data_IF_278312244154
#
_entry.id   IF_278312244154
#
_cell.length_a   1.000
_cell.length_b   1.000
_cell.length_c   1.000
_cell.angle_alpha   90.00
_cell.angle_beta   90.00
_cell.angle_gamma   90.00
#
_symmetry.space_group_name_H-M   'P 1'
#
loop_
_entity.id
_entity.type
_entity.pdbx_description
1 polymer ?
#
# COMPACT_ATOMS: atom_id res chain seq x y z
N UNK A 1 -19.32 -19.76 -3.12
CA UNK A 1 -20.04 -18.83 -2.74
C UNK A 1 -20.20 -17.76 -1.51
N UNK A 2 -19.93 -16.53 -1.62
CA UNK A 2 -20.42 -15.73 -0.72
C UNK A 2 -21.18 -14.56 -0.99
N UNK A 3 -22.72 -15.45 -0.49
CA UNK A 3 -24.39 -14.79 -0.53
C UNK A 3 -24.08 -13.95 0.64
N UNK A 4 -24.27 -12.27 1.11
CA UNK A 4 -24.56 -11.81 1.80
C UNK A 4 -23.10 -10.99 2.96
N UNK A 5 -22.15 -11.13 2.25
CA UNK A 5 -20.61 -10.12 2.77
C UNK A 5 -20.27 -10.86 3.52
N UNK A 6 -20.57 -12.38 4.24
CA UNK A 6 -19.93 -12.88 5.14
C UNK A 6 -18.66 -13.55 4.04
N UNK A 7 -17.12 -12.90 4.33
CA UNK A 7 -16.07 -13.52 3.84
C UNK A 7 -15.75 -14.50 4.71
N UNK A 8 -15.38 -15.91 4.16
CA UNK A 8 -14.72 -16.76 4.60
C UNK A 8 -13.13 -16.57 5.53
N UNK A 9 -13.32 -17.16 6.85
CA UNK A 9 -11.63 -17.61 7.30
C UNK A 9 -10.50 -17.98 6.17
N UNK A 10 -10.96 -18.86 5.56
CA UNK A 10 -10.23 -19.82 4.41
C UNK A 10 -11.20 -19.82 2.97
N UNK A 11 -10.30 -19.90 2.38
CA UNK A 11 -10.37 -19.64 0.53
C UNK A 11 -9.62 -20.45 0.07
N UNK A 12 -10.10 -21.31 -0.67
CA UNK A 12 -9.57 -22.24 -2.36
C UNK A 12 -10.28 -21.83 -3.55
N UNK A 13 -9.08 -20.79 -4.08
CA UNK A 13 -9.25 -20.35 -5.82
C UNK A 13 -8.27 -21.39 -6.44
N UNK A 14 -8.98 -21.41 -7.77
CA UNK A 14 -8.21 -22.19 -8.77
C UNK A 14 -8.40 -21.27 -9.85
N UNK A 15 -7.09 -20.48 -10.24
CA UNK A 15 -7.22 -19.67 -11.14
C UNK A 15 -5.97 -20.55 -12.58
N UNK A 16 -6.44 -20.08 -13.47
CA UNK A 16 -5.98 -20.78 -14.69
C UNK A 16 -5.19 -20.06 -15.63
N UNK A 17 -3.81 -20.59 -15.39
CA UNK A 17 -2.51 -19.73 -16.28
C UNK A 17 -1.88 -20.04 -16.94
N UNK A 18 -1.93 -19.55 -18.48
CA UNK A 18 -1.26 -20.56 -19.71
C UNK A 18 -1.80 -22.54 -19.31
N UNK A 19 -2.62 -22.53 -19.09
CA UNK A 19 -3.61 -24.11 -19.51
C UNK A 19 -3.14 -24.60 -18.24
N UNK A 20 -2.83 -23.98 -17.23
CA UNK A 20 -2.37 -24.84 -16.03
C UNK A 20 -3.32 -23.93 -14.72
N UNK A 21 -4.00 -25.15 -13.83
CA UNK A 21 -4.80 -24.51 -12.78
C UNK A 21 -3.75 -24.12 -11.42
N UNK A 22 -3.38 -23.11 -10.96
CA UNK A 22 -3.22 -22.66 -9.92
C UNK A 22 -4.15 -22.52 -8.50
N UNK A 23 -3.86 -23.52 -7.71
CA UNK A 23 -4.82 -23.67 -6.61
C UNK A 23 -3.71 -22.52 -5.64
N UNK A 24 -4.68 -22.11 -5.04
CA UNK A 24 -4.38 -20.75 -4.17
C UNK A 24 -5.16 -21.26 -2.44
N UNK A 25 -4.18 -22.19 -1.95
CA UNK A 25 -4.92 -21.43 -0.32
C UNK A 25 -4.71 -20.46 0.49
N UNK A 26 -6.07 -19.91 0.75
CA UNK A 26 -5.93 -18.54 1.16
C UNK A 26 -6.54 -18.54 2.58
N UNK A 27 -5.99 -17.54 3.49
CA UNK A 27 -6.25 -16.89 4.75
C UNK A 27 -6.90 -15.53 4.90
N UNK A 28 -7.82 -15.07 5.20
CA UNK A 28 -8.23 -14.45 5.55
C UNK A 28 -7.48 -13.11 6.44
N UNK A 29 -6.96 -11.69 5.55
CA UNK A 29 -6.04 -11.15 6.48
C UNK A 29 -6.15 -10.25 7.96
N UNK A 30 -7.12 -10.80 8.62
CA UNK A 30 -7.61 -10.03 9.77
C UNK A 30 -6.88 -9.24 10.23
N UNK A 31 -5.48 -9.18 10.27
CA UNK A 31 -4.41 -8.13 10.80
C UNK A 31 -4.04 -6.71 9.91
N UNK A 32 -4.44 -6.86 8.52
CA UNK A 32 -4.46 -5.59 7.86
C UNK A 32 -4.68 -4.34 8.54
N UNK A 33 -6.02 -4.54 8.79
CA UNK A 33 -6.75 -3.20 9.28
C UNK A 33 -6.81 -3.15 10.81
N UNK A 34 -5.72 -2.36 11.72
CA UNK A 34 -5.67 -3.11 13.05
C UNK A 34 -7.37 -2.25 13.68
N UNK A 35 -7.36 -2.55 15.18
CA UNK A 35 -8.15 -1.25 15.52
C UNK A 35 -7.49 0.28 15.54
N UNK A 36 -8.72 1.18 15.56
CA UNK A 36 -7.97 2.26 15.24
C UNK A 36 -8.07 3.23 13.89
N UNK A 37 -8.27 2.27 13.04
CA UNK A 37 -8.03 2.42 11.27
C UNK A 37 -9.15 3.76 11.54
N UNK A 38 -8.74 4.94 11.09
CA UNK A 38 -9.10 6.02 10.58
C UNK A 38 -9.08 6.38 9.04
N UNK A 39 -9.83 7.21 8.95
CA UNK A 39 -10.40 7.15 7.20
C UNK A 39 -10.18 9.15 7.12
N UNK A 40 -9.51 9.97 7.06
CA UNK A 40 -9.57 11.59 6.97
C UNK A 40 -9.87 12.22 5.88
N UNK A 41 -11.24 12.78 5.73
CA UNK A 41 -10.86 13.54 4.37
C UNK A 41 -11.35 14.72 4.69
N UNK A 42 -11.99 15.41 3.70
CA UNK A 42 -12.08 16.89 3.53
C UNK A 42 -13.87 16.85 3.32
N UNK A 43 -14.41 18.14 3.80
CA UNK A 43 -15.15 18.08 3.66
C UNK A 43 -15.98 19.77 4.15
N UNK A 44 -16.23 20.34 3.48
CA UNK A 44 -17.25 21.66 3.71
C UNK A 44 -16.10 22.72 4.45
N UNK A 45 -14.85 22.24 3.77
CA UNK A 45 -13.48 23.47 4.42
C UNK A 45 -13.09 22.94 5.65
N UNK A 46 -13.67 21.72 6.45
CA UNK A 46 -13.06 21.20 7.34
C UNK A 46 -12.33 19.79 7.29
N UNK A 47 -11.53 19.13 8.11
CA UNK A 47 -11.28 17.51 7.90
C UNK A 47 -12.47 17.04 9.22
N UNK A 48 -12.69 15.98 8.34
CA UNK A 48 -13.41 14.54 8.98
C UNK A 48 -12.87 13.47 9.27
N UNK A 49 -12.61 13.37 10.81
CA UNK A 49 -12.30 11.77 10.44
C UNK A 49 -13.26 10.59 11.04
N UNK A 50 -13.55 9.83 10.45
CA UNK A 50 -14.03 8.53 10.71
C UNK A 50 -13.45 7.36 11.18
N UNK A 51 -13.99 6.97 12.03
CA UNK A 51 -12.77 5.53 12.73
C UNK A 51 -14.02 4.27 12.55
N UNK A 52 -13.95 3.44 11.88
CA UNK A 52 -15.01 2.36 11.38
C UNK A 52 -15.02 1.40 12.26
N UNK A 53 -15.67 1.35 13.19
CA UNK A 53 -16.07 0.15 13.78
C UNK A 53 -15.44 -1.12 13.43
N UNK A 54 -15.04 -2.09 14.28
CA UNK A 54 -14.43 -3.37 13.49
C UNK A 54 -15.76 -4.49 12.53
N UNK A 55 -16.95 -4.20 12.95
CA UNK A 55 -17.68 -4.65 12.20
C UNK A 55 -18.15 -4.20 10.93
N UNK A 56 -17.75 -2.66 10.76
CA UNK A 56 -17.85 -2.05 9.66
C UNK A 56 -16.53 -1.97 8.64
N UNK A 57 -15.86 -2.71 9.40
CA UNK A 57 -14.61 -2.48 8.01
C UNK A 57 -15.08 -3.83 7.42
N UNK A 58 -15.43 -3.72 5.98
CA UNK A 58 -15.40 -5.27 5.33
C UNK A 58 -13.85 -5.47 5.31
N UNK A 59 -13.44 -7.15 5.93
CA UNK A 59 -12.49 -7.95 5.61
C UNK A 59 -12.44 -8.87 4.48
N UNK A 60 -12.13 -8.45 3.06
CA UNK A 60 -12.35 -9.06 2.22
C UNK A 60 -10.84 -9.38 1.51
N UNK A 61 -9.79 -8.88 2.35
CA UNK A 61 -8.42 -9.32 1.53
C UNK A 61 -7.67 -10.63 2.34
N UNK A 62 -7.20 -11.46 1.27
CA UNK A 62 -6.43 -12.64 1.57
C UNK A 62 -4.96 -12.58 1.45
N UNK A 63 -4.31 -13.36 2.17
CA UNK A 63 -2.84 -13.82 2.21
C UNK A 63 -2.75 -15.49 1.80
N UNK A 64 -1.75 -15.79 1.09
CA UNK A 64 -1.72 -17.32 0.81
C UNK A 64 -1.17 -18.09 0.16
N UNK A 65 -0.38 -19.32 -0.54
CA UNK A 65 0.08 -19.88 -1.16
C UNK A 65 -0.42 -20.42 -2.44
N UNK A 66 0.42 -20.38 -3.32
CA UNK A 66 -0.05 -21.82 -4.39
C UNK A 66 0.51 -23.12 -3.74
N UNK A 67 -0.33 -24.11 -3.56
CA UNK A 67 -0.35 -25.39 -3.74
C UNK A 67 0.52 -25.81 -4.38
N UNK A 68 1.52 -26.62 -2.91
CA UNK A 68 2.54 -27.60 -3.87
C UNK A 68 3.84 -26.34 -4.86
N UNK A 69 3.42 -25.46 -3.96
CA UNK A 69 4.69 -24.41 -4.58
C UNK A 69 5.25 -23.71 -3.14
N UNK A 70 6.40 -24.21 -2.68
CA UNK A 70 6.43 -24.11 -1.17
C UNK A 70 7.12 -22.58 -0.74
N UNK A 71 7.63 -21.74 -1.86
CA UNK A 71 8.47 -20.37 -2.13
C UNK A 71 7.17 -19.10 -2.86
N UNK A 72 5.74 -19.85 -2.87
CA UNK A 72 4.64 -18.92 -3.96
C UNK A 72 4.53 -18.18 -1.85
N UNK A 73 3.32 -16.94 -2.63
CA UNK A 73 2.78 -15.86 -1.97
C UNK A 73 1.82 -15.49 -2.82
N UNK A 74 0.44 -15.37 -2.27
CA UNK A 74 -0.93 -14.72 -2.73
C UNK A 74 -1.25 -13.35 -2.35
N UNK A 75 -1.49 -12.35 -2.65
CA UNK A 75 -2.24 -11.15 -2.04
C UNK A 75 -3.87 -11.16 -2.93
N UNK A 76 -4.38 -11.18 -2.23
CA UNK A 76 -5.70 -10.63 -3.29
C UNK A 76 -6.71 -10.27 -2.29
N UNK A 77 -7.90 -9.52 -3.22
CA UNK A 77 -8.83 -9.16 -2.44
C UNK A 77 -10.16 -9.55 -3.50
N UNK A 78 -11.37 -9.68 -2.82
CA UNK A 78 -12.51 -10.45 -3.09
C UNK A 78 -13.80 -9.24 -2.63
N UNK A 79 -13.36 -7.77 -2.52
CA UNK A 79 -14.37 -6.86 -2.13
C UNK A 79 -15.06 -6.00 -3.10
N UNK A 80 -14.82 -6.80 -4.71
CA UNK A 80 -15.14 -6.47 -5.57
C UNK A 80 -15.04 -7.33 -6.83
N UNK A 81 -15.10 -8.37 -6.80
CA UNK A 81 -15.03 -9.30 -7.82
C UNK A 81 -12.99 -9.49 -6.91
N UNK A 82 -12.27 -10.30 -8.09
CA UNK A 82 -11.41 -11.02 -7.72
C UNK A 82 -9.77 -10.14 -8.83
N UNK A 83 -9.29 -9.44 -7.35
CA UNK A 83 -8.16 -8.68 -7.41
C UNK A 83 -6.77 -8.62 -7.09
N UNK A 84 -5.59 -8.40 -7.18
CA UNK A 84 -4.05 -8.47 -6.70
C UNK A 84 -3.25 -9.41 -7.17
N UNK A 85 -2.41 -10.10 -6.40
CA UNK A 85 -1.12 -10.57 -6.87
C UNK A 85 -0.96 -12.14 -6.56
N UNK A 86 -0.18 -13.02 -7.41
CA UNK A 86 0.40 -14.50 -7.14
C UNK A 86 1.64 -13.97 -7.49
N UNK A 87 2.59 -14.24 -6.06
CA UNK A 87 3.70 -15.07 -6.80
C UNK A 87 4.02 -16.79 -6.76
N UNK A 88 4.42 -17.20 -8.12
CA UNK A 88 4.26 -18.51 -8.39
C UNK A 88 5.47 -19.19 -7.65
N UNK A 89 6.45 -18.60 -7.43
CA UNK A 89 7.43 -19.15 -7.05
C UNK A 89 8.78 -18.81 -8.45
N UNK A 90 8.35 -18.59 -9.50
CA UNK A 90 8.97 -18.27 -10.24
C UNK A 90 8.94 -16.73 -11.21
N UNK A 91 7.39 -16.12 -10.96
CA UNK A 91 7.02 -15.18 -11.53
C UNK A 91 5.93 -14.39 -11.35
N UNK A 92 5.84 -13.16 -10.99
CA UNK A 92 4.52 -12.43 -10.98
C UNK A 92 3.87 -12.61 -11.94
N UNK A 93 2.40 -12.93 -10.97
CA UNK A 93 0.70 -13.24 -11.82
C UNK A 93 0.02 -11.47 -11.00
N UNK A 94 -0.66 -10.78 -12.00
CA UNK A 94 -1.45 -9.53 -11.65
C UNK A 94 -3.05 -10.36 -12.05
N UNK A 95 -3.54 -10.07 -10.72
CA UNK A 95 -5.18 -10.42 -11.27
C UNK A 95 -5.78 -9.28 -10.70
N UNK A 96 -6.95 -8.96 -12.23
CA UNK A 96 -7.69 -7.64 -12.23
C UNK A 96 -8.94 -8.22 -12.62
N UNK A 97 -10.25 -7.54 -12.07
CA UNK A 97 -11.71 -7.96 -11.72
C UNK A 97 -11.85 -7.16 -13.10
N UNK A 98 -12.94 -7.65 -14.18
CA UNK A 98 -13.36 -6.97 -15.13
C UNK A 98 -14.53 -6.18 -14.57
N UNK A 99 -14.19 -4.36 -14.53
CA UNK A 99 -14.63 -3.53 -13.97
C UNK A 99 -16.13 -3.10 -14.88
N UNK A 100 -15.48 -3.51 -16.13
CA UNK A 100 -17.34 -3.74 -17.58
C UNK A 100 -18.32 -4.34 -16.90
N UNK A 101 -18.04 -5.57 -16.05
CA UNK A 101 -19.30 -6.28 -15.53
C UNK A 101 -19.82 -5.96 -14.26
N UNK A 102 -20.98 -5.36 -14.21
CA UNK A 102 -21.57 -4.66 -12.63
C UNK A 102 -22.01 -6.10 -11.52
N UNK A 103 -21.10 -7.40 -11.58
CA UNK A 103 -20.98 -8.06 -10.52
C UNK A 103 -20.12 -7.99 -9.92
N UNK A 104 -20.05 -7.84 -8.86
CA UNK A 104 -18.83 -7.98 -7.33
C UNK A 104 -18.70 -9.70 -7.20
N UNK A 105 -19.10 -10.79 -7.82
CA UNK A 105 -19.02 -12.12 -7.43
C UNK A 105 -17.51 -12.02 -7.63
N UNK A 106 -16.97 -13.04 -6.83
CA UNK A 106 -15.54 -14.01 -6.73
C UNK A 106 -15.58 -14.71 -8.51
N UNK A 107 -16.61 -15.28 -8.93
CA UNK A 107 -16.96 -15.77 -9.76
C UNK A 107 -16.86 -15.55 -11.48
N UNK A 108 -16.81 -14.13 -11.17
CA UNK A 108 -17.09 -13.28 -12.59
C UNK A 108 -15.21 -13.14 -13.39
N UNK A 109 -15.62 -13.00 -14.58
CA UNK A 109 -14.32 -12.83 -15.49
C UNK A 109 -13.55 -12.06 -14.72
N UNK A 110 -12.12 -12.57 -14.54
CA UNK A 110 -11.06 -11.65 -14.30
C UNK A 110 -9.75 -12.14 -15.24
N UNK A 111 -8.94 -10.83 -15.43
CA UNK A 111 -8.21 -11.11 -16.37
C UNK A 111 -6.59 -11.30 -15.61
N UNK A 112 -5.98 -12.66 -15.82
CA UNK A 112 -4.40 -12.48 -15.07
C UNK A 112 -3.16 -12.51 -16.27
N UNK A 113 -2.55 -11.19 -15.97
CA UNK A 113 -1.52 -10.60 -16.45
C UNK A 113 -0.17 -10.96 -16.04
N UNK A 114 1.15 -11.70 -16.89
CA UNK A 114 2.04 -11.74 -16.42
C UNK A 114 3.13 -11.10 -16.15
N UNK A 115 3.98 -10.99 -15.34
CA UNK A 115 5.04 -9.39 -15.48
C UNK A 115 5.73 -9.62 -16.48
N UNK A 116 6.24 -10.84 -17.13
CA UNK A 116 7.22 -10.60 -18.44
C UNK A 116 6.57 -10.53 -19.51
N UNK A 117 5.03 -9.86 -19.59
CA UNK A 117 4.13 -9.76 -20.43
C UNK A 117 3.90 -8.85 -20.87
N UNK A 118 4.39 -7.54 -19.81
CA UNK A 118 4.19 -6.38 -19.50
C UNK A 118 4.97 -5.76 -19.93
N UNK A 119 4.81 -5.01 -20.91
CA UNK A 119 5.56 -3.65 -21.62
C UNK A 119 6.33 -2.67 -20.78
N UNK A 120 7.73 -3.16 -21.19
CA UNK A 120 8.98 -2.17 -20.34
C UNK A 120 8.15 -0.41 -20.53
N UNK A 121 7.92 0.18 -19.93
CA UNK A 121 7.64 1.72 -20.00
C UNK A 121 8.52 2.39 -19.65
N UNK A 122 9.15 3.38 -20.15
CA UNK A 122 10.72 4.24 -19.52
C UNK A 122 10.25 4.98 -18.11
N UNK A 123 9.80 4.15 -17.61
CA UNK A 123 9.55 4.27 -16.16
C UNK A 123 10.94 4.55 -15.09
N UNK A 124 11.16 4.87 -14.69
CA UNK A 124 12.32 4.84 -13.29
C UNK A 124 11.76 5.28 -12.30
N UNK A 125 12.25 4.48 -11.16
CA UNK A 125 12.09 5.34 -9.50
C UNK A 125 13.42 6.38 -9.13
N UNK A 126 13.31 7.24 -8.75
CA UNK A 126 13.68 8.60 -9.48
C UNK A 126 15.39 8.92 -8.42
N UNK A 127 16.01 7.26 -8.24
CA UNK A 127 17.68 7.36 -7.57
C UNK A 127 18.54 7.25 -8.48
N UNK A 128 19.02 8.48 -8.39
CA UNK A 128 20.18 9.06 -9.02
C UNK A 128 21.26 8.65 -8.02
N UNK A 129 21.69 7.61 -8.19
CA UNK A 129 23.42 7.50 -7.56
C UNK A 129 24.17 8.00 -7.93
N UNK A 130 24.84 8.76 -7.40
CA UNK A 130 26.21 9.58 -7.19
C UNK A 130 26.51 11.17 -7.85
N UNK A 131 25.74 11.74 -7.36
CA UNK A 131 25.63 13.55 -7.55
C UNK A 131 25.60 13.66 -6.20
N UNK A 132 26.63 13.82 -5.32
CA UNK A 132 27.20 14.58 -4.45
C UNK A 132 26.06 16.07 -4.76
N UNK A 133 24.84 16.12 -3.95
CA UNK A 133 24.31 17.60 -3.66
C UNK A 133 25.34 17.89 -2.54
N UNK A 134 26.54 18.99 -3.16
CA UNK A 134 27.31 19.91 -2.29
C UNK A 134 26.43 20.51 -1.42
N UNK A 135 25.34 20.84 -1.85
CA UNK A 135 24.51 22.27 -0.66
C UNK A 135 24.03 21.90 0.12
N UNK A 136 23.73 20.36 0.40
CA UNK A 136 22.86 19.54 1.41
C UNK A 136 24.18 18.81 1.56
N UNK A 137 25.16 19.04 2.10
CA UNK A 137 25.99 18.19 3.13
C UNK A 137 25.81 17.73 4.44
N UNK A 138 24.98 16.92 4.07
CA UNK A 138 24.67 16.24 5.25
C UNK A 138 26.22 15.01 5.87
N UNK A 139 26.93 16.00 6.83
CA UNK A 139 28.52 16.07 7.15
C UNK A 139 27.97 14.92 7.49
N UNK A 140 28.82 13.82 7.68
CA UNK A 140 29.28 12.32 8.42
C UNK A 140 29.38 12.70 10.33
N UNK A 141 28.48 13.40 10.58
CA UNK A 141 28.36 13.25 11.82
C UNK A 141 27.22 12.06 12.29
N UNK A 142 27.66 11.13 12.90
CA UNK A 142 26.57 10.23 13.37
C UNK A 142 25.40 10.62 13.53
N UNK A 143 24.46 11.12 12.94
CA UNK A 143 23.36 11.81 12.96
C UNK A 143 21.75 10.61 12.93
N UNK A 144 22.58 10.00 14.20
CA UNK A 144 21.45 8.69 14.44
C UNK A 144 19.97 9.13 14.58
N UNK A 145 19.22 9.39 13.33
CA UNK A 145 17.53 9.90 12.83
C UNK A 145 17.20 9.42 14.09
N UNK A 146 16.42 10.38 15.30
CA UNK A 146 16.17 9.95 16.22
C UNK A 146 14.55 9.07 16.19
N UNK A 147 14.91 7.29 16.31
CA UNK A 147 13.90 6.46 15.68
C UNK A 147 13.68 6.69 17.54
N UNK A 148 12.29 7.13 17.74
CA UNK A 148 11.10 7.26 18.88
C UNK A 148 10.49 5.92 18.50
N UNK A 149 11.10 4.62 19.52
CA UNK A 149 9.48 3.54 19.92
C UNK A 149 8.83 4.19 20.43
N UNK A 150 7.68 4.04 19.70
CA UNK A 150 6.78 4.90 20.48
C UNK A 150 6.60 3.75 21.42
N UNK A 151 5.96 4.09 22.99
CA UNK A 151 5.76 3.67 24.01
C UNK A 151 3.95 3.31 23.90
N UNK A 152 3.77 2.25 23.20
CA UNK A 152 2.06 1.61 23.26
C UNK A 152 1.38 0.93 24.48
N UNK A 153 0.67 1.29 24.50
CA UNK A 153 -0.04 0.93 26.00
C UNK A 153 -0.16 -1.17 25.65
N UNK A 154 0.13 -1.36 26.69
CA UNK A 154 0.06 -2.70 26.41
C UNK A 154 -0.83 -3.62 26.25
N UNK A 155 -2.10 -2.56 26.33
CA UNK A 155 -3.61 -3.26 25.06
C UNK A 155 -3.37 -2.81 24.16
N UNK A 156 -2.99 -2.37 22.78
CA UNK A 156 -2.56 -2.09 21.66
C UNK A 156 -1.77 -2.41 20.69
N UNK A 157 -0.91 -3.59 20.95
CA UNK A 157 -0.39 -4.40 20.58
C UNK A 157 -1.00 -4.85 19.38
N UNK A 158 -0.60 -4.49 18.14
CA UNK A 158 -1.02 -5.06 16.84
C UNK A 158 -0.08 -6.30 17.02
N UNK A 159 -1.12 -7.53 17.52
CA UNK A 159 -0.89 -8.90 17.19
C UNK A 159 -0.60 -9.66 15.85
N UNK A 160 0.53 -10.17 15.84
CA UNK A 160 0.73 -10.60 14.45
C UNK A 160 0.38 -11.47 14.07
N UNK A 161 0.24 -11.82 12.42
CA UNK A 161 -0.49 -12.80 11.84
C UNK A 161 0.34 -14.24 12.64
N UNK A 162 -0.35 -15.28 12.25
CA UNK A 162 -0.21 -16.34 13.26
C UNK A 162 1.22 -17.03 12.77
N UNK A 163 2.22 -16.31 11.87
CA UNK A 163 3.38 -16.82 11.42
C UNK A 163 4.38 -15.67 12.55
N UNK A 164 4.38 -15.12 12.93
CA UNK A 164 5.03 -14.13 13.38
C UNK A 164 5.82 -14.54 14.96
N UNK A 165 6.88 -14.33 14.64
CA UNK A 165 8.16 -14.61 15.73
C UNK A 165 8.89 -13.17 16.49
N UNK A 166 9.83 -13.44 17.37
CA UNK A 166 10.33 -12.10 18.07
C UNK A 166 11.00 -11.56 17.34
N UNK A 167 11.53 -11.73 15.68
CA UNK A 167 12.02 -10.76 15.32
C UNK A 167 11.14 -10.18 14.26
N UNK A 168 9.96 -10.76 14.08
CA UNK A 168 9.20 -9.88 13.57
C UNK A 168 9.02 -8.44 13.66
N UNK A 169 8.60 -7.66 12.48
CA UNK A 169 8.61 -6.09 12.48
C UNK A 169 7.20 -5.74 12.27
N UNK A 170 7.00 -4.75 12.38
CA UNK A 170 5.37 -4.14 12.28
C UNK A 170 5.69 -2.67 11.74
N UNK A 171 4.69 -2.56 10.94
CA UNK A 171 5.14 -0.84 10.06
C UNK A 171 3.59 -0.39 10.02
N UNK A 172 3.69 0.48 10.80
CA UNK A 172 2.41 1.41 10.76
C UNK A 172 1.95 2.16 9.42
N UNK A 173 1.14 1.67 8.46
CA UNK A 173 1.50 2.78 7.23
C UNK A 173 -0.01 3.26 7.37
N UNK A 174 0.50 4.64 6.84
CA UNK A 174 -0.50 5.22 5.90
C UNK A 174 -0.60 6.10 4.81
N UNK A 175 -1.52 5.56 4.40
CA UNK A 175 -2.10 6.24 2.76
C UNK A 175 -2.27 7.32 2.47
N UNK A 176 -2.10 8.08 1.43
CA UNK A 176 -2.66 9.52 1.34
C UNK A 176 -2.92 9.75 -0.22
N UNK A 177 -4.05 10.10 -0.09
CA UNK A 177 -4.10 10.57 -1.58
C UNK A 177 -4.63 11.36 -1.93
N UNK A 178 -3.83 11.87 -3.48
CA UNK A 178 -4.08 13.41 -3.55
C UNK A 178 -5.57 13.78 -3.88
N UNK A 179 -5.73 15.28 -4.29
CA UNK A 179 -7.09 15.35 -5.24
C UNK A 179 -7.34 14.91 -6.54
N UNK A 180 -6.05 14.99 -6.79
CA UNK A 180 -6.26 14.42 -8.29
C UNK A 180 -6.60 13.01 -8.48
N UNK A 181 -5.84 12.28 -7.64
CA UNK A 181 -6.20 10.43 -7.64
C UNK A 181 -7.35 10.49 -7.31
N UNK A 182 -8.06 11.34 -6.29
CA UNK A 182 -9.40 11.13 -5.79
C UNK A 182 -10.27 11.40 -6.91
N UNK A 183 -10.37 12.81 -7.62
CA UNK A 183 -11.21 12.46 -8.84
C UNK A 183 -10.86 11.94 -9.82
N UNK A 184 -9.58 10.99 -10.24
CA UNK A 184 -9.60 10.13 -11.01
C UNK A 184 -10.30 8.76 -10.67
N UNK A 185 -10.27 8.50 -9.46
CA UNK A 185 -11.09 7.43 -8.67
C UNK A 185 -12.91 7.74 -8.53
N UNK A 186 -13.29 8.72 -9.49
CA UNK A 186 -14.17 8.93 -9.63
C UNK A 186 -15.21 9.73 -8.58
N UNK A 187 -14.51 10.83 -7.56
CA UNK A 187 -14.64 11.45 -6.35
C UNK A 187 -15.81 10.63 -5.35
N UNK A 188 -14.99 9.62 -5.08
CA UNK A 188 -15.38 7.93 -4.28
C UNK A 188 -14.40 7.50 -3.19
N UNK A 189 -14.58 8.24 -2.24
CA UNK A 189 -14.76 7.62 -0.79
C UNK A 189 -14.02 6.44 -0.76
N UNK A 190 -15.03 5.70 -0.79
CA UNK A 190 -15.37 4.76 -0.96
C UNK A 190 -14.20 3.22 -1.68
N UNK A 191 -14.29 3.62 -2.92
CA UNK A 191 -13.22 3.64 -4.04
C UNK A 191 -11.58 3.41 -3.58
N UNK A 192 -11.34 4.50 -2.83
CA UNK A 192 -10.27 5.46 -2.28
C UNK A 192 -9.50 4.12 -1.58
N UNK A 193 -10.69 3.84 -0.63
CA UNK A 193 -10.53 3.29 0.93
C UNK A 193 -10.34 1.62 -0.14
N UNK A 194 -11.09 1.33 -0.44
CA UNK A 194 -10.82 -0.26 -1.18
C UNK A 194 -9.50 -0.61 -2.22
N UNK A 195 -9.12 0.89 -2.84
CA UNK A 195 -8.26 0.55 -3.45
C UNK A 195 -6.53 0.70 -2.70
N UNK A 196 -7.14 1.62 -1.73
CA UNK A 196 -5.75 1.47 -0.32
C UNK A 196 -5.86 0.03 0.09
N UNK A 197 -6.96 -0.21 0.88
CA UNK A 197 -6.30 -1.71 1.42
C UNK A 197 -6.39 -2.33 0.54
N UNK A 198 -6.04 -2.63 -0.89
CA UNK A 198 -5.62 -3.70 -2.08
C UNK A 198 -4.55 -3.51 -1.50
N UNK A 199 -4.07 -1.70 -2.34
CA UNK A 199 -2.69 -1.70 -2.15
C UNK A 199 -1.67 -2.50 -0.64
N UNK A 200 -2.24 -2.43 0.32
CA UNK A 200 -2.25 -2.24 1.49
C UNK A 200 -1.37 -3.98 1.95
N UNK A 201 -2.65 -4.79 1.38
CA UNK A 201 -2.54 -6.51 1.37
C UNK A 201 -1.18 -6.83 0.50
N UNK A 202 -1.32 -6.32 -0.86
CA UNK A 202 -0.48 -6.63 -1.50
C UNK A 202 1.15 -6.54 -0.96
N UNK A 203 1.32 -5.28 -0.18
CA UNK A 203 2.54 -4.51 -0.21
C UNK A 203 2.69 -5.61 1.50
N UNK A 204 1.75 -5.82 2.25
CA UNK A 204 2.27 -6.96 2.93
C UNK A 204 2.56 -8.66 2.74
N UNK A 205 1.84 -8.85 1.71
CA UNK A 205 2.15 -10.19 1.07
C UNK A 205 3.87 -10.43 0.40
N UNK A 206 4.14 -8.83 0.08
CA UNK A 206 5.70 -8.71 -0.55
C UNK A 206 6.76 -8.71 0.86
N UNK A 207 6.11 -8.34 1.92
CA UNK A 207 6.92 -7.60 2.71
C UNK A 207 7.37 -9.33 3.82
N UNK A 208 6.04 -9.89 3.78
CA UNK A 208 5.45 -11.04 4.73
C UNK A 208 6.74 -12.56 4.30
N UNK A 209 7.50 -12.44 3.28
CA UNK A 209 8.62 -12.96 2.95
C UNK A 209 10.07 -12.73 3.96
N UNK A 210 10.33 -11.37 4.32
CA UNK A 210 11.02 -10.67 4.71
C UNK A 210 10.95 -10.73 6.48
N UNK A 211 9.73 -11.00 7.17
CA UNK A 211 9.04 -11.08 8.26
C UNK A 211 8.77 -9.22 8.84
N UNK A 212 8.02 -8.98 7.43
CA UNK A 212 8.04 -7.61 8.41
C UNK A 212 6.37 -7.37 7.71
N UNK A 213 5.64 -7.37 8.69
CA UNK A 213 4.34 -7.12 8.18
C UNK A 213 3.56 -5.58 8.25
N UNK A 214 2.59 -5.40 7.69
CA UNK A 214 2.17 -4.22 7.05
C UNK A 214 0.87 -3.86 7.95
N UNK A 215 0.73 -3.22 8.70
CA UNK A 215 -0.87 -2.76 9.32
C UNK A 215 -0.95 -1.10 8.90
N UNK A 216 -2.50 -1.14 7.97
CA UNK A 216 -2.97 0.12 7.51
C UNK A 216 -3.71 1.03 8.38
N UNK A 217 -2.98 1.58 9.16
CA UNK A 217 -3.50 2.29 10.64
C UNK A 217 -4.21 3.26 10.06
N UNK A 218 -4.22 3.93 8.57
CA UNK A 218 -5.16 4.91 8.25
C UNK A 218 -5.27 5.09 6.64
N UNK A 219 -5.89 6.14 6.10
CA UNK A 219 -6.02 6.41 4.47
C UNK A 219 -6.32 7.93 4.83
N UNK A 220 -5.82 8.81 4.49
CA UNK A 220 -6.18 10.16 3.87
C UNK A 220 -6.27 10.27 2.35
N UNK A 221 -7.42 10.92 2.53
CA UNK A 221 -8.22 11.81 1.38
C UNK A 221 -8.12 13.04 1.17
N UNK A 222 -7.64 13.97 0.02
CA UNK A 222 -7.64 15.59 0.02
C UNK A 222 -8.69 15.17 -0.67
N UNK A 223 -10.18 15.49 -0.24
CA UNK A 223 -11.43 15.33 -1.06
C UNK A 223 -11.82 16.79 -1.69
N UNK A 224 -10.92 17.80 -1.11
CA UNK A 224 -11.28 19.17 -1.83
C UNK A 224 -10.51 19.97 -2.16
N UNK A 225 -9.14 19.95 -1.48
CA UNK A 225 -7.72 20.28 -1.73
C UNK A 225 -6.19 19.55 -1.36
N UNK A 226 -5.70 19.61 -2.46
CA UNK A 226 -4.26 19.40 -2.17
C UNK A 226 -3.78 19.91 -0.45
N UNK A 227 -3.10 19.28 0.53
CA UNK A 227 -2.53 19.98 1.58
C UNK A 227 -1.18 20.72 2.06
N UNK A 228 -0.54 20.11 0.59
CA UNK A 228 1.16 20.47 -0.22
C UNK A 228 1.03 21.26 -1.35
N UNK A 229 2.09 22.13 -2.12
CA UNK A 229 2.01 21.65 -3.14
C UNK A 229 2.88 20.43 -3.66
N UNK A 230 2.56 20.64 -4.93
CA UNK A 230 3.22 19.58 -6.42
C UNK A 230 4.38 20.45 -7.28
N UNK A 231 4.85 19.65 -7.51
CA UNK A 231 6.17 19.97 -8.48
C UNK A 231 6.40 18.58 -9.48
N UNK A 232 6.74 18.78 -10.55
CA UNK A 232 7.28 18.11 -11.55
C UNK A 232 8.78 17.19 -11.09
N UNK A 233 9.72 18.08 -10.72
CA UNK A 233 10.82 17.59 -9.39
C UNK A 233 10.42 16.47 -8.56
N UNK A 234 10.22 15.33 -8.67
CA UNK A 234 10.02 14.18 -7.89
C UNK A 234 10.66 14.67 -6.29
N UNK A 235 11.79 15.03 -5.97
CA UNK A 235 12.51 14.71 -4.89
C UNK A 235 12.12 16.34 -4.17
N UNK A 236 11.56 17.64 -4.88
CA UNK A 236 10.60 18.78 -4.47
C UNK A 236 9.38 18.22 -4.03
N UNK A 237 8.51 17.40 -4.54
CA UNK A 237 7.44 16.87 -4.01
C UNK A 237 7.47 15.80 -2.76
N UNK A 238 8.90 15.37 -3.03
CA UNK A 238 8.88 14.33 -1.71
C UNK A 238 9.08 15.07 -0.20
N UNK A 239 9.99 16.06 -0.53
CA UNK A 239 9.96 17.22 0.69
C UNK A 239 9.08 17.67 1.06
N UNK A 240 7.99 18.48 0.16
CA UNK A 240 6.89 19.18 0.14
C UNK A 240 6.23 17.69 1.16
N UNK A 241 6.05 16.58 0.80
CA UNK A 241 5.26 15.13 1.48
C UNK A 241 5.73 15.34 2.97
N UNK A 242 7.01 15.07 2.78
CA UNK A 242 7.67 14.83 4.23
C UNK A 242 7.31 15.61 5.80
N UNK A 243 7.69 17.20 4.83
CA UNK A 243 7.28 18.18 5.64
C UNK A 243 5.30 18.70 6.09
N UNK A 244 4.65 18.04 5.09
CA UNK A 244 3.18 18.13 5.68
C UNK A 244 3.24 16.64 6.40
N UNK A 245 3.80 15.58 6.49
CA UNK A 245 3.87 14.27 7.15
C UNK A 245 3.91 14.85 8.75
N UNK A 246 5.07 15.79 9.01
CA UNK A 246 5.92 16.02 9.96
C UNK A 246 4.88 16.80 10.45
N UNK A 247 4.36 18.00 10.12
CA UNK A 247 3.52 19.19 10.66
C UNK A 247 2.33 19.26 10.66
N UNK A 248 1.24 18.22 10.26
CA UNK A 248 0.26 18.05 10.58
C UNK A 248 0.40 16.05 10.77
N UNK A 249 0.36 15.64 10.03
CA UNK A 249 -0.06 14.30 9.97
C UNK A 249 0.24 13.57 11.07
N UNK A 250 1.61 13.54 11.55
CA UNK A 250 2.03 12.89 12.76
C UNK A 250 1.42 14.09 14.02
N UNK A 251 0.62 14.71 13.86
CA UNK A 251 0.47 15.49 15.37
C UNK A 251 -0.84 15.18 15.64
N UNK A 252 -1.76 14.79 14.87
CA UNK A 252 -3.32 13.94 14.98
C UNK A 252 -3.16 12.58 14.86
N UNK A 253 -2.26 12.08 13.91
CA UNK A 253 -2.33 10.83 13.39
C UNK A 253 -0.86 9.86 13.43
N UNK A 254 -0.42 9.46 14.74
CA UNK A 254 1.06 8.82 14.65
C UNK A 254 0.41 7.64 14.03
N UNK A 255 2.01 7.49 13.15
CA UNK A 255 2.03 6.34 12.26
C UNK A 255 3.56 6.06 12.17
N UNK A 256 4.27 4.99 11.06
CA UNK A 256 5.73 4.55 11.33
C UNK A 256 6.12 5.01 10.23
N UNK A 257 5.26 5.01 9.26
CA UNK A 257 5.79 5.52 7.47
C UNK A 257 4.25 5.88 7.14
N UNK A 258 4.32 6.82 6.34
CA UNK A 258 3.18 7.60 5.41
C UNK A 258 3.40 7.45 3.76
N UNK A 259 2.95 6.96 3.15
CA UNK A 259 3.24 7.23 1.40
C UNK A 259 2.07 8.17 0.95
N UNK A 260 2.91 9.09 -0.53
CA UNK A 260 1.64 9.65 -1.32
C UNK A 260 1.33 8.34 -2.52
N UNK A 261 0.00 8.97 -2.87
CA UNK A 261 -0.32 7.95 -3.96
C UNK A 261 -1.29 9.23 -4.31
N UNK A 262 -0.61 9.41 -5.93
CA UNK A 262 -1.16 10.33 -6.78
C UNK A 262 -1.23 10.23 -8.65
N UNK A 263 -1.92 10.77 -9.45
CA UNK A 263 -1.78 10.45 -10.51
C UNK A 263 -1.21 12.20 -10.84
N UNK A 264 -0.27 12.46 -10.31
CA UNK A 264 0.18 13.98 -10.65
C UNK A 264 2.13 13.01 -11.24
N UNK A 265 2.17 13.09 -12.59
CA UNK A 265 3.52 13.00 -13.13
C UNK A 265 4.70 13.81 -12.67
N UNK A 266 5.52 12.99 -12.37
CA UNK A 266 7.26 13.41 -12.09
C UNK A 266 7.72 13.82 -13.94
N UNK A 267 8.83 14.72 -13.61
CA UNK A 267 9.74 14.76 -14.93
C UNK A 267 10.43 13.16 -15.01
N UNK A 268 10.76 13.41 -16.15
CA UNK A 268 12.08 12.24 -16.88
C UNK A 268 11.47 10.42 -16.28
N UNK A 269 10.51 10.07 -16.29
CA UNK A 269 9.31 9.08 -16.04
C UNK A 269 9.67 8.19 -14.80
N UNK A 270 9.72 9.22 -13.83
CA UNK A 270 10.13 9.25 -12.52
C UNK A 270 8.56 8.63 -11.50
N UNK A 271 8.51 7.69 -11.29
CA UNK A 271 6.95 6.86 -10.61
C UNK A 271 7.03 6.97 -9.31
N UNK A 272 8.22 7.09 -8.66
CA UNK A 272 8.43 6.96 -6.77
C UNK A 272 9.61 7.64 -6.63
N UNK A 273 9.91 8.42 -5.81
CA UNK A 273 10.78 8.42 -4.61
C UNK A 273 10.54 8.92 -3.44
N UNK A 274 11.65 8.25 -2.16
CA UNK A 274 11.87 7.78 -1.23
C UNK A 274 13.28 8.42 -0.40
N UNK A 275 13.80 8.34 0.56
CA UNK A 275 14.57 8.83 1.06
C UNK A 275 15.62 7.25 1.72
N UNK A 276 16.15 7.36 1.71
CA UNK A 276 17.02 6.01 2.26
C UNK A 276 17.79 5.64 3.79
N UNK A 277 17.09 4.80 4.47
CA UNK A 277 17.14 4.56 6.04
C UNK A 277 16.17 5.26 7.12
N UNK A 278 15.41 6.17 6.38
CA UNK A 278 14.28 7.19 7.60
C UNK A 278 13.07 5.91 7.78
N UNK A 279 13.05 4.72 7.85
CA UNK A 279 12.10 3.93 8.54
C UNK A 279 11.66 4.32 9.72
N UNK A 280 10.87 4.53 10.63
CA UNK A 280 10.18 5.00 11.86
C UNK A 280 10.42 6.63 12.10
N UNK A 281 11.20 6.98 11.32
CA UNK A 281 12.12 8.29 11.70
C UNK A 281 10.55 9.26 11.87
N UNK A 282 10.10 9.92 12.95
CA UNK A 282 9.97 11.36 12.80
C UNK A 282 9.82 12.07 11.47
N UNK A 283 10.00 12.63 11.00
CA UNK A 283 10.70 13.82 9.86
C UNK A 283 11.30 12.93 8.52
N UNK A 284 11.24 11.71 8.22
CA UNK A 284 11.50 11.37 6.70
C UNK A 284 11.00 10.14 6.34
N UNK A 285 10.30 9.64 7.70
CA UNK A 285 9.75 8.03 7.25
C UNK A 285 8.21 8.14 6.30
N UNK A 286 8.75 8.34 4.64
CA UNK A 286 7.88 8.25 3.54
C UNK A 286 8.13 8.19 2.53
N UNK A 287 7.31 8.18 1.31
CA UNK A 287 7.82 7.97 -0.06
C UNK A 287 6.88 8.90 -0.90
N UNK A 288 6.86 9.19 -1.51
CA UNK A 288 5.78 9.52 -2.77
C UNK A 288 5.39 8.98 -4.48
N UNK A 289 4.21 8.63 -4.66
CA UNK A 289 4.40 7.35 -5.68
C UNK A 289 3.32 7.79 -6.74
N UNK A 290 3.54 8.05 -8.14
CA UNK A 290 2.32 7.82 -9.29
C UNK A 290 1.52 6.65 -9.36
N UNK A 291 0.69 6.80 -9.51
CA UNK A 291 -0.94 5.97 -9.82
C UNK A 291 -0.21 5.85 -10.97
N UNK A 292 0.59 4.80 -11.46
CA UNK A 292 1.22 4.99 -13.18
C UNK A 292 0.92 3.55 -14.10
N UNK A 293 -0.23 3.18 -13.31
CA UNK A 293 -0.90 1.98 -13.84
C UNK A 293 -2.46 1.66 -13.67
N UNK A 294 -3.31 0.93 -14.38
CA UNK A 294 -4.80 0.85 -13.93
C UNK A 294 -3.97 -0.78 -12.90
N UNK A 295 -3.61 -1.51 -13.64
CA UNK A 295 -3.09 -2.54 -12.61
C UNK A 295 -2.16 -2.30 -11.55
N UNK A 296 -3.21 -2.75 -10.24
CA UNK A 296 -2.74 -2.39 -9.14
C UNK A 296 -1.70 -2.79 -8.16
N UNK A 297 -1.63 -4.04 -8.79
CA UNK A 297 -0.42 -4.91 -8.21
C UNK A 297 0.82 -3.90 -9.03
N UNK A 298 1.17 -3.42 -10.26
CA UNK A 298 2.01 -2.68 -10.28
C UNK A 298 2.45 -1.56 -9.29
N UNK A 299 1.53 -0.73 -9.32
CA UNK A 299 1.47 0.47 -8.14
C UNK A 299 2.15 0.25 -7.02
N UNK A 300 1.31 -1.13 -6.54
CA UNK A 300 1.68 -1.78 -4.78
C UNK A 300 2.98 -1.62 -4.89
N UNK A 301 3.75 -2.63 -6.15
CA UNK A 301 4.98 -2.76 -6.07
C UNK A 301 5.80 -1.72 -5.87
N UNK A 302 5.46 -0.38 -6.75
CA UNK A 302 6.07 0.76 -6.40
C UNK A 302 6.18 1.46 -5.34
N UNK A 303 5.40 1.14 -4.84
CA UNK A 303 4.90 1.49 -3.32
C UNK A 303 5.93 1.22 -2.26
N UNK A 304 5.84 -0.47 -2.25
CA UNK A 304 7.15 -1.33 -1.85
C UNK A 304 8.58 -0.99 -1.85
N UNK A 305 8.49 -0.48 -3.10
CA UNK A 305 9.75 -0.47 -3.70
C UNK A 305 10.60 1.02 -2.69
N UNK A 306 9.60 1.90 -2.93
CA UNK A 306 10.02 3.52 -1.92
C UNK A 306 9.88 2.87 -0.79
N UNK A 307 9.04 2.07 -0.35
CA UNK A 307 9.44 1.98 1.24
C UNK A 307 10.58 1.15 1.61
N UNK A 308 10.87 0.53 0.59
CA UNK A 308 12.06 -0.79 0.39
C UNK A 308 13.62 0.33 0.48
N UNK A 309 13.65 1.73 0.40
CA UNK A 309 14.23 2.60 0.19
C UNK A 309 14.18 3.14 1.54
N UNK A 310 13.27 3.52 2.62
CA UNK A 310 13.01 3.75 4.03
C UNK A 310 13.25 2.66 5.03
N UNK A 311 13.53 1.62 4.34
CA UNK A 311 14.53 0.56 5.37
C UNK A 311 16.11 0.79 5.42
#
# INVERSE_FOLDING_TARGET
MVSNGEHTDYLEIAIEVDGENLILDLTLNKQLIPKGFFQRHQENGKHVVHRPARDEVDHCHYNGKVRGKPDSWAALSTCNGLSGVIFDGHEMHYVENDDAIDDNSIETDHFVYRHSDMVEQNKTCGYGGDASDPEHGHKTTDNRFLRHKRSTDSNELIRGPYNANKESKYVELVLVVDNREYKELGESKRRVIDRCKTIANIINGLYSPLNIFIALVGVVIWSEHDEMTFSSNGDATLTSFLHYRKEKLLIDHPNDNAQLLTKFNFDHGVVGKALKGPMCTYEYSGGVNTDHSSVIGLVATTIAHEMGHNF
#
